data_IF_716456953860
#
_entry.id   IF_716456953860
#
_cell.length_a   1.000
_cell.length_b   1.000
_cell.length_c   1.000
_cell.angle_alpha   90.00
_cell.angle_beta   90.00
_cell.angle_gamma   90.00
#
_symmetry.space_group_name_H-M   'P 1'
#
loop_
_entity.id
_entity.type
_entity.pdbx_description
1 polymer ?
#
# COMPACT_ATOMS: atom_id res chain seq x y z
N UNK A 1 -27.27 42.62 36.50
CA UNK A 1 -26.14 42.18 35.59
C UNK A 1 -25.90 40.42 36.04
N UNK A 2 -25.78 39.69 35.57
CA UNK A 2 -25.14 38.68 35.30
C UNK A 2 -25.82 37.16 35.86
N UNK A 3 -26.32 36.39 35.33
CA UNK A 3 -26.97 35.10 35.23
C UNK A 3 -25.56 33.85 35.48
N UNK A 4 -25.47 33.14 36.30
CA UNK A 4 -24.13 31.84 36.06
C UNK A 4 -25.04 30.79 35.54
N UNK A 5 -25.69 30.79 34.83
CA UNK A 5 -26.13 29.11 33.91
C UNK A 5 -25.60 28.85 32.81
N UNK A 6 -24.37 29.44 32.24
CA UNK A 6 -23.72 28.96 31.09
C UNK A 6 -22.14 28.03 30.79
N UNK A 7 -21.85 28.31 32.54
CA UNK A 7 -20.82 27.65 33.06
C UNK A 7 -20.63 26.16 32.27
N UNK A 8 -21.72 25.08 33.14
CA UNK A 8 -21.69 23.52 33.19
C UNK A 8 -21.81 22.61 32.19
N UNK A 9 -22.42 23.49 30.92
CA UNK A 9 -22.49 22.59 29.67
C UNK A 9 -20.94 22.18 29.13
N UNK A 10 -20.22 22.89 29.11
CA UNK A 10 -19.04 22.79 28.67
C UNK A 10 -17.65 21.59 29.41
N UNK A 11 -18.22 21.08 30.30
CA UNK A 11 -16.74 20.82 30.73
C UNK A 11 -17.14 19.35 30.46
N UNK A 12 -18.88 18.68 30.19
CA UNK A 12 -18.98 17.34 30.25
C UNK A 12 -19.40 16.75 28.83
N UNK A 13 -18.86 17.92 27.79
CA UNK A 13 -18.74 17.37 26.21
C UNK A 13 -17.10 17.18 25.93
N UNK A 14 -15.74 17.71 26.76
CA UNK A 14 -14.88 17.20 26.81
C UNK A 14 -14.26 15.67 27.28
N UNK A 15 -15.20 15.72 28.45
CA UNK A 15 -14.98 14.05 29.21
C UNK A 15 -15.85 12.92 28.07
N UNK A 16 -15.86 13.06 26.93
CA UNK A 16 -16.49 12.27 26.30
C UNK A 16 -15.72 11.84 25.03
N UNK A 17 -14.93 12.54 25.34
CA UNK A 17 -14.06 12.44 24.05
C UNK A 17 -12.86 12.08 23.92
N UNK A 18 -12.12 11.24 25.09
CA UNK A 18 -11.10 11.02 25.68
C UNK A 18 -11.60 8.87 25.42
N UNK A 19 -12.19 8.76 25.02
CA UNK A 19 -12.71 7.32 25.42
C UNK A 19 -12.18 6.18 23.85
N UNK A 20 -11.06 5.67 24.05
CA UNK A 20 -10.78 4.62 23.57
C UNK A 20 -11.23 4.34 21.93
N UNK A 21 -10.01 4.84 21.14
CA UNK A 21 -9.57 4.53 19.90
C UNK A 21 -8.33 4.11 20.05
N UNK A 22 -7.82 3.11 20.95
CA UNK A 22 -6.13 2.66 20.64
C UNK A 22 -6.41 1.38 19.96
N UNK A 23 -6.39 2.12 18.01
CA UNK A 23 -5.85 1.19 17.12
C UNK A 23 -4.31 0.84 17.51
N UNK A 24 -4.60 -0.43 17.68
CA UNK A 24 -3.75 -1.61 18.31
C UNK A 24 -3.45 -1.85 16.62
N UNK A 25 -2.21 -1.35 15.98
CA UNK A 25 -2.19 -1.21 14.72
C UNK A 25 -1.77 -3.32 15.32
N UNK A 26 -2.52 -4.14 15.19
CA UNK A 26 -2.06 -5.30 15.29
C UNK A 26 -0.92 -5.88 14.18
N UNK A 27 0.62 -6.26 14.04
CA UNK A 27 1.88 -6.36 13.05
C UNK A 27 0.77 -7.78 12.69
N UNK A 28 0.17 -6.97 11.32
CA UNK A 28 -0.34 -7.94 10.12
C UNK A 28 0.81 -8.55 9.62
N UNK A 29 0.59 -9.65 10.24
CA UNK A 29 2.64 -10.38 9.18
C UNK A 29 2.08 -10.04 8.15
N UNK A 30 3.12 -9.29 7.54
CA UNK A 30 3.58 -8.70 6.12
C UNK A 30 4.26 -10.20 5.68
N UNK A 31 3.34 -10.86 5.09
CA UNK A 31 3.68 -11.73 4.37
C UNK A 31 3.87 -11.67 2.39
N UNK A 32 5.01 -11.40 2.88
CA UNK A 32 5.95 -10.88 1.72
C UNK A 32 5.77 -10.15 0.84
N UNK A 33 5.60 -8.83 0.85
CA UNK A 33 5.43 -7.63 -0.12
C UNK A 33 6.96 -7.86 -1.02
N UNK A 34 6.79 -8.57 -1.58
CA UNK A 34 7.97 -8.26 -2.82
C UNK A 34 8.47 -6.89 -2.65
N UNK A 35 10.24 -6.87 -2.35
CA UNK A 35 10.51 -5.43 -2.75
C UNK A 35 10.65 -4.84 -3.41
N UNK A 36 9.87 -3.95 -4.47
CA UNK A 36 10.26 -2.81 -5.39
C UNK A 36 11.31 -2.01 -5.41
N UNK A 37 12.81 -1.99 -5.86
CA UNK A 37 13.23 -1.23 -5.67
C UNK A 37 12.94 0.16 -6.53
N UNK A 38 12.90 1.24 -5.99
CA UNK A 38 12.46 2.31 -6.62
C UNK A 38 13.85 2.71 -7.75
N UNK A 39 13.72 3.37 -8.69
CA UNK A 39 14.74 3.18 -9.56
C UNK A 39 15.21 4.82 -9.37
N UNK A 40 16.81 4.73 -9.30
CA UNK A 40 17.47 6.33 -8.95
C UNK A 40 17.39 6.91 -10.40
N UNK A 41 17.48 8.58 -10.17
CA UNK A 41 17.32 9.51 -10.63
C UNK A 41 18.63 9.65 -11.21
N UNK A 42 19.12 9.39 -12.46
CA UNK A 42 20.37 9.89 -12.88
C UNK A 42 20.54 11.12 -12.42
N UNK A 43 21.60 12.13 -11.82
CA UNK A 43 21.79 12.94 -11.15
C UNK A 43 22.68 13.91 -11.98
N UNK A 44 22.86 13.52 -13.39
CA UNK A 44 23.37 14.49 -14.33
C UNK A 44 22.26 15.55 -15.07
N UNK A 45 20.73 14.58 -14.75
CA UNK A 45 19.62 15.58 -15.26
C UNK A 45 19.60 16.48 -14.50
N UNK A 46 20.16 16.84 -13.54
CA UNK A 46 19.67 18.03 -12.49
C UNK A 46 20.99 19.28 -13.32
N UNK A 47 22.05 18.73 -13.44
CA UNK A 47 22.68 20.01 -13.68
C UNK A 47 22.27 20.52 -14.83
N UNK A 48 22.66 21.88 -15.11
CA UNK A 48 22.58 23.24 -15.88
C UNK A 48 23.88 22.41 -17.39
N UNK A 49 22.76 23.04 -18.46
CA UNK A 49 23.12 22.53 -19.84
C UNK A 49 24.21 23.08 -20.42
N UNK A 50 24.42 24.09 -19.75
CA UNK A 50 25.43 25.91 -20.11
C UNK A 50 26.49 25.26 -19.82
N UNK A 51 27.09 24.33 -18.97
CA UNK A 51 28.64 24.06 -18.84
C UNK A 51 28.54 22.56 -19.05
N UNK A 52 27.81 21.75 -20.16
CA UNK A 52 28.37 20.40 -20.33
C UNK A 52 29.30 20.44 -21.51
N UNK A 53 30.20 19.45 -21.42
CA UNK A 53 30.89 19.24 -23.18
C UNK A 53 29.96 18.31 -23.98
N UNK A 54 29.98 17.91 -25.08
CA UNK A 54 29.50 16.67 -25.84
C UNK A 54 29.27 15.66 -25.24
N UNK A 55 30.57 15.09 -24.74
CA UNK A 55 30.75 13.83 -23.86
C UNK A 55 29.98 13.72 -22.92
N UNK A 56 29.99 14.75 -22.00
CA UNK A 56 29.11 14.65 -21.05
C UNK A 56 27.90 14.30 -20.93
N UNK A 57 27.45 15.18 -22.19
CA UNK A 57 25.59 15.27 -22.67
C UNK A 57 24.95 13.70 -23.30
N UNK A 58 26.23 13.10 -23.73
CA UNK A 58 26.00 11.75 -24.33
C UNK A 58 25.90 10.47 -23.29
N UNK A 59 26.97 10.90 -22.81
CA UNK A 59 27.01 9.81 -21.01
C UNK A 59 25.76 10.23 -20.56
N UNK A 60 25.53 11.33 -20.10
CA UNK A 60 23.82 11.38 -19.07
C UNK A 60 22.70 11.06 -20.49
N UNK A 61 22.73 10.46 -21.66
CA UNK A 61 21.68 10.12 -22.60
C UNK A 61 21.87 8.72 -22.53
N UNK A 62 22.89 8.23 -22.14
CA UNK A 62 23.24 6.61 -21.64
C UNK A 62 22.51 6.24 -20.21
N UNK A 63 22.91 7.38 -19.51
CA UNK A 63 22.48 7.23 -18.26
C UNK A 63 20.63 7.54 -18.47
N UNK A 64 19.96 8.14 -18.51
CA UNK A 64 19.16 8.12 -19.02
C UNK A 64 18.28 7.04 -19.59
N UNK A 65 18.28 6.97 -20.64
CA UNK A 65 18.08 5.41 -21.47
C UNK A 65 17.83 4.30 -20.67
N UNK A 66 19.00 4.33 -19.71
CA UNK A 66 19.09 2.91 -18.38
C UNK A 66 18.10 3.36 -17.54
N UNK A 67 17.57 4.47 -17.08
CA UNK A 67 17.11 4.44 -16.15
C UNK A 67 15.42 4.28 -16.43
N UNK A 68 15.35 4.58 -17.98
CA UNK A 68 13.74 4.51 -18.66
C UNK A 68 13.61 2.88 -18.39
N UNK A 69 14.72 2.22 -18.91
CA UNK A 69 14.54 1.04 -18.77
C UNK A 69 14.14 0.05 -17.72
N UNK A 70 14.86 0.94 -16.89
CA UNK A 70 14.81 0.36 -15.20
C UNK A 70 13.00 0.75 -14.53
N UNK A 71 12.92 1.90 -15.08
CA UNK A 71 11.09 2.09 -14.94
C UNK A 71 10.08 1.25 -15.09
N UNK A 72 10.41 0.60 -16.75
CA UNK A 72 9.72 0.05 -17.11
C UNK A 72 9.69 -1.86 -15.79
N UNK A 73 10.81 -2.32 -15.71
CA UNK A 73 11.09 -3.36 -14.41
C UNK A 73 10.16 -3.00 -13.34
N UNK A 74 10.56 -1.57 -12.88
CA UNK A 74 10.08 -1.28 -11.26
C UNK A 74 8.49 -1.70 -11.97
N UNK A 75 7.40 -1.18 -12.24
CA UNK A 75 6.13 -1.19 -13.10
C UNK A 75 5.99 -2.62 -12.91
N UNK A 76 6.69 -3.29 -13.72
CA UNK A 76 6.70 -4.60 -13.83
C UNK A 76 6.56 -5.20 -12.59
N UNK A 77 7.19 -5.41 -11.60
CA UNK A 77 7.58 -5.83 -10.52
C UNK A 77 6.11 -5.26 -9.60
N UNK A 78 5.63 -3.79 -9.53
CA UNK A 78 4.48 -3.79 -8.67
C UNK A 78 3.40 -4.09 -9.15
N UNK A 79 3.15 -4.35 -9.97
CA UNK A 79 1.77 -4.88 -10.68
C UNK A 79 1.99 -6.84 -10.98
N UNK A 80 2.98 -7.43 -10.11
CA UNK A 80 3.05 -8.66 -10.04
C UNK A 80 3.06 -8.71 -8.41
N UNK A 81 3.47 -7.64 -7.68
CA UNK A 81 3.02 -7.75 -6.03
C UNK A 81 1.67 -6.90 -5.64
N UNK A 82 1.20 -6.37 -6.42
CA UNK A 82 -0.66 -6.02 -6.42
C UNK A 82 -1.28 -7.19 -6.97
N UNK A 83 -1.28 -7.59 -8.21
CA UNK A 83 -1.72 -8.63 -8.41
C UNK A 83 -1.47 -9.87 -7.17
N UNK A 84 -0.68 -10.06 -6.25
CA UNK A 84 -0.02 -11.09 -5.63
C UNK A 84 -1.00 -11.04 -4.51
N UNK A 85 -0.93 -9.61 -3.86
CA UNK A 85 -1.74 -9.73 -2.51
C UNK A 85 -3.09 -9.64 -3.12
N UNK A 86 -3.19 -8.82 -4.10
CA UNK A 86 -5.18 -9.22 -4.71
C UNK A 86 -5.30 -10.64 -4.16
N UNK A 87 -4.65 -11.46 -4.77
CA UNK A 87 -4.68 -12.77 -4.83
C UNK A 87 -4.73 -13.66 -3.50
N UNK A 88 -4.03 -13.05 -2.67
CA UNK A 88 -3.89 -13.66 -0.86
C UNK A 88 -5.30 -13.08 -0.39
N UNK A 89 -5.60 -11.82 -0.56
CA UNK A 89 -7.08 -11.05 0.06
C UNK A 89 -7.82 -12.32 -0.81
N UNK A 90 -8.12 -12.70 -1.39
CA UNK A 90 -9.16 -13.36 -2.01
C UNK A 90 -9.20 -14.48 -1.69
N UNK A 91 -8.18 -15.09 -1.52
CA UNK A 91 -7.94 -16.55 -1.08
C UNK A 91 -8.02 -16.71 0.38
N UNK A 92 -7.74 -15.53 1.42
CA UNK A 92 -8.23 -15.71 2.92
C UNK A 92 -10.11 -15.30 3.00
N UNK A 93 -10.59 -14.36 1.98
CA UNK A 93 -11.99 -14.36 2.18
C UNK A 93 -12.49 -15.37 1.74
N UNK A 94 -12.39 -16.22 0.39
CA UNK A 94 -12.43 -17.68 0.68
C UNK A 94 -12.37 -18.38 1.60
N UNK A 95 -11.78 -18.78 1.94
CA UNK A 95 -11.34 -19.85 3.61
C UNK A 95 -12.16 -19.34 4.63
N UNK A 96 -12.06 -17.72 5.03
CA UNK A 96 -13.47 -17.18 5.91
C UNK A 96 -14.39 -17.80 5.56
N UNK A 97 -15.22 -17.46 4.18
CA UNK A 97 -16.13 -17.93 3.65
C UNK A 97 -16.63 -19.11 3.79
N UNK A 98 -15.49 -20.33 3.69
CA UNK A 98 -15.80 -21.40 3.85
C UNK A 98 -15.95 -21.74 5.28
N UNK A 99 -15.21 -21.69 5.83
CA UNK A 99 -15.11 -22.21 7.67
C UNK A 99 -16.32 -21.69 7.91
N UNK A 100 -17.22 -20.30 7.78
CA UNK A 100 -18.22 -20.01 8.26
C UNK A 100 -19.41 -20.85 8.11
N UNK A 101 -19.68 -20.99 6.49
CA UNK A 101 -20.40 -22.10 6.19
C UNK A 101 -20.12 -24.11 6.62
N UNK A 102 -19.07 -24.29 6.61
CA UNK A 102 -18.97 -25.63 6.83
C UNK A 102 -18.58 -26.12 8.47
N UNK A 103 -18.04 -25.32 8.78
CA UNK A 103 -17.39 -25.50 10.59
C UNK A 103 -15.89 -25.99 10.44
N UNK A 104 -15.39 -26.95 9.21
CA UNK A 104 -14.20 -27.62 8.95
C UNK A 104 -13.74 -27.80 8.01
N UNK A 105 -12.43 -28.26 8.07
CA UNK A 105 -11.19 -28.19 6.91
C UNK A 105 -11.48 -27.32 5.20
N UNK A 106 -10.91 -26.18 5.11
CA UNK A 106 -11.06 -25.72 3.90
C UNK A 106 -9.81 -25.73 3.28
N UNK A 107 -9.62 -26.13 1.78
CA UNK A 107 -8.49 -26.28 1.45
C UNK A 107 -8.41 -25.13 0.01
N UNK A 108 -7.17 -23.92 0.27
CA UNK A 108 -7.00 -22.93 -0.50
C UNK A 108 -7.33 -23.67 -1.98
N UNK A 109 -7.78 -23.14 -2.89
CA UNK A 109 -7.42 -23.67 -4.20
C UNK A 109 -8.20 -25.34 -4.83
N UNK A 110 -8.77 -26.21 -4.26
CA UNK A 110 -9.35 -27.17 -4.53
C UNK A 110 -10.17 -27.39 -4.54
N UNK A 111 -10.94 -26.34 -3.17
CA UNK A 111 -12.69 -26.72 -3.34
C UNK A 111 -13.65 -26.22 -3.80
N UNK A 112 -13.17 -25.28 -5.38
CA UNK A 112 -13.82 -25.15 -5.66
C UNK A 112 -14.63 -24.09 -5.87
N UNK A 113 -14.75 -22.91 -5.29
CA UNK A 113 -15.65 -22.13 -4.92
C UNK A 113 -15.91 -21.87 -6.33
N UNK A 114 -16.51 -22.26 -7.21
CA UNK A 114 -17.42 -22.16 -8.51
C UNK A 114 -18.74 -21.02 -7.90
N UNK A 115 -18.68 -20.07 -8.45
CA UNK A 115 -19.53 -19.16 -8.12
C UNK A 115 -20.46 -19.88 -9.19
N UNK A 116 -21.66 -20.53 -7.77
CA UNK A 116 -23.00 -20.93 -8.64
C UNK A 116 -23.90 -20.13 -7.51
N UNK A 117 -24.53 -19.45 -7.53
CA UNK A 117 -25.58 -18.87 -7.48
C UNK A 117 -25.45 -17.55 -8.45
N UNK A 118 -26.70 -17.83 -9.46
CA UNK A 118 -27.91 -17.19 -10.25
C UNK A 118 -27.98 -16.11 -10.13
#
# INVERSE_FOLDING_TARGET
MNSPAITLVSVLAWLLLSGLGGAVAEPGSVLGFGYCPPPVIPSCIERSARTRSRRDIDGCNRDVLRFTQTLGTYRTCLTRESERAIGTGNDAIARFRCLAQHGRTCRPGTDGISATER
#
